data_IF_229296335941
#
_entry.id   IF_229296335941
#
_cell.length_a   1.000
_cell.length_b   1.000
_cell.length_c   1.000
_cell.angle_alpha   90.00
_cell.angle_beta   90.00
_cell.angle_gamma   90.00
#
_symmetry.space_group_name_H-M   'P 1'
#
loop_
_entity.id
_entity.type
_entity.pdbx_description
1 polymer ?
#
# COMPACT_ATOMS: atom_id res chain seq x y z
N UNK A 1 -3.45 -3.09 12.43
CA UNK A 1 -2.45 -2.29 11.68
C UNK A 1 -2.97 -2.00 10.26
N UNK A 2 -3.26 -0.73 9.91
CA UNK A 2 -3.58 -0.34 8.54
C UNK A 2 -2.45 -0.71 7.55
N UNK A 3 -1.24 -0.99 8.03
CA UNK A 3 -0.13 -1.41 7.20
C UNK A 3 -0.28 -2.87 6.76
N UNK A 4 -0.84 -3.73 7.62
CA UNK A 4 -1.12 -5.10 7.24
C UNK A 4 -2.22 -5.11 6.20
N UNK A 5 -3.09 -4.07 6.20
CA UNK A 5 -4.04 -3.87 5.13
C UNK A 5 -3.33 -3.46 3.85
N UNK A 6 -2.60 -2.35 3.87
CA UNK A 6 -2.25 -1.76 2.58
C UNK A 6 -1.20 -2.55 1.82
N UNK A 7 -0.49 -3.42 2.54
CA UNK A 7 0.43 -4.45 2.10
C UNK A 7 -0.08 -4.96 0.75
N UNK A 8 -1.37 -5.29 0.74
CA UNK A 8 -2.15 -6.04 -0.20
C UNK A 8 -2.91 -5.20 -1.18
N UNK A 9 -2.35 -4.08 -1.66
CA UNK A 9 -3.29 -3.18 -2.31
C UNK A 9 -3.82 -3.85 -3.58
N UNK A 10 -2.97 -4.69 -4.15
CA UNK A 10 -3.26 -5.74 -5.11
C UNK A 10 -2.46 -7.03 -4.83
N UNK A 11 -1.67 -7.06 -3.74
CA UNK A 11 -0.66 -8.08 -3.42
C UNK A 11 0.23 -7.54 -2.28
N UNK A 12 0.71 -8.34 -1.31
CA UNK A 12 1.43 -7.96 -0.07
C UNK A 12 2.62 -7.03 -0.13
N UNK A 13 3.08 -6.55 -1.27
CA UNK A 13 3.80 -5.27 -1.15
C UNK A 13 3.65 -4.45 -2.43
N UNK A 14 2.42 -4.41 -2.91
CA UNK A 14 1.95 -3.45 -3.90
C UNK A 14 1.95 -2.06 -3.25
N UNK A 15 1.69 -2.05 -1.93
CA UNK A 15 1.77 -0.93 -0.99
C UNK A 15 2.84 0.10 -1.44
N UNK A 16 4.12 -0.28 -1.57
CA UNK A 16 5.22 0.63 -1.83
C UNK A 16 5.14 1.34 -3.18
N UNK A 17 4.43 0.74 -4.15
CA UNK A 17 4.16 1.30 -5.46
C UNK A 17 2.96 2.23 -5.45
N UNK A 18 2.50 2.69 -4.28
CA UNK A 18 1.13 3.17 -4.28
C UNK A 18 0.76 4.10 -3.15
N UNK A 19 1.73 4.87 -2.66
CA UNK A 19 1.41 6.00 -1.83
C UNK A 19 2.11 7.26 -2.34
N UNK A 20 1.65 7.78 -3.50
CA UNK A 20 2.01 9.10 -4.01
C UNK A 20 1.94 10.17 -2.92
N UNK A 21 3.06 10.86 -2.68
CA UNK A 21 3.18 11.87 -1.63
C UNK A 21 2.69 13.22 -2.16
N UNK A 22 1.41 13.25 -2.53
CA UNK A 22 0.75 14.42 -3.08
C UNK A 22 -0.69 14.07 -3.44
N UNK A 23 -1.52 13.83 -2.42
CA UNK A 23 -2.93 13.53 -2.58
C UNK A 23 -3.71 14.82 -2.79
#
# INVERSE_FOLDING_TARGET
>A
NSTTFHQALLDPRVRGLYFPAGG
#
